data_IF_320918417122
#
_entry.id   IF_320918417122
#
_cell.length_a   1.000
_cell.length_b   1.000
_cell.length_c   1.000
_cell.angle_alpha   90.00
_cell.angle_beta   90.00
_cell.angle_gamma   90.00
#
_symmetry.space_group_name_H-M   'P 1'
#
loop_
_entity.id
_entity.type
_entity.pdbx_description
1 polymer ?
#
# COMPACT_ATOMS: atom_id res chain seq x y z
N UNK A 1 -19.91 0.67 -8.66
CA UNK A 1 -20.40 1.43 -7.98
C UNK A 1 -20.68 2.59 -8.29
N UNK A 2 -21.54 3.36 -8.46
CA UNK A 2 -21.76 4.94 -9.50
C UNK A 2 -21.48 5.58 -8.54
N UNK A 3 -20.79 7.36 -8.94
CA UNK A 3 -20.33 8.42 -8.58
C UNK A 3 -21.30 8.94 -7.61
N UNK A 4 -22.80 8.58 -7.52
CA UNK A 4 -23.96 8.71 -6.23
C UNK A 4 -23.94 8.24 -5.50
N UNK A 5 -22.86 7.46 -5.07
CA UNK A 5 -22.95 6.05 -3.80
C UNK A 5 -21.64 6.86 -2.93
N UNK A 6 -21.16 8.17 -2.91
CA UNK A 6 -20.15 7.73 -2.12
C UNK A 6 -21.29 8.78 -1.54
N UNK A 7 -21.23 8.72 0.30
CA UNK A 7 -21.58 9.82 0.97
C UNK A 7 -21.01 11.23 1.31
N UNK A 8 -21.54 12.43 1.42
CA UNK A 8 -21.91 13.67 1.73
C UNK A 8 -20.80 13.66 3.34
N UNK A 9 -19.54 12.82 3.35
CA UNK A 9 -19.17 12.74 4.53
C UNK A 9 -17.69 12.88 4.38
N UNK A 10 -17.14 14.27 4.01
CA UNK A 10 -16.25 15.01 3.96
C UNK A 10 -16.10 16.68 4.71
N UNK A 11 -17.42 16.97 5.47
CA UNK A 11 -17.58 18.61 5.87
C UNK A 11 -18.35 18.81 7.29
N UNK A 12 -18.34 17.57 8.24
CA UNK A 12 -18.28 17.96 9.33
C UNK A 12 -17.05 17.50 10.28
N UNK A 13 -16.99 18.38 11.34
CA UNK A 13 -15.70 18.42 12.45
C UNK A 13 -16.60 17.41 13.08
N UNK A 14 -15.85 15.92 13.58
CA UNK A 14 -16.32 15.16 15.07
C UNK A 14 -16.98 14.33 15.02
N UNK A 15 -17.64 14.11 12.90
CA UNK A 15 -18.14 12.35 12.69
C UNK A 15 -16.98 11.30 12.48
N UNK A 16 -17.69 10.90 13.58
CA UNK A 16 -16.93 9.36 13.63
C UNK A 16 -18.05 8.05 12.50
N UNK A 17 -17.01 7.95 11.66
CA UNK A 17 -17.74 7.03 10.29
C UNK A 17 -17.05 5.77 11.32
N UNK A 18 -18.13 4.78 11.73
CA UNK A 18 -18.07 3.62 12.41
C UNK A 18 -18.09 2.08 11.02
N UNK A 19 -17.14 1.79 10.50
CA UNK A 19 -17.00 0.64 9.90
C UNK A 19 -16.78 -0.70 10.88
N UNK A 20 -18.04 -1.82 10.20
CA UNK A 20 -18.34 -2.60 10.41
C UNK A 20 -17.24 -3.57 9.72
N UNK A 21 -16.23 -4.63 10.32
CA UNK A 21 -15.45 -5.28 9.53
C UNK A 21 -15.88 -7.06 9.67
N UNK A 22 -15.72 -7.58 8.57
CA UNK A 22 -15.50 -8.93 8.94
C UNK A 22 -14.23 -9.41 8.64
N UNK A 23 -13.31 -10.50 9.57
CA UNK A 23 -12.44 -10.86 9.07
C UNK A 23 -12.16 -12.41 8.19
N UNK A 24 -12.27 -12.25 6.87
CA UNK A 24 -11.76 -12.66 6.42
C UNK A 24 -10.43 -13.65 6.70
N UNK A 25 -10.68 -14.71 7.20
CA UNK A 25 -8.83 -15.61 7.83
C UNK A 25 -8.35 -16.24 7.02
N UNK A 26 -8.29 -16.69 5.86
CA UNK A 26 -7.51 -17.80 4.81
C UNK A 26 -5.98 -17.23 4.36
N UNK A 27 -5.51 -18.21 4.55
CA UNK A 27 -3.81 -18.17 4.12
C UNK A 27 -3.66 -17.96 2.74
N UNK A 28 -2.66 -16.83 2.48
CA UNK A 28 -2.11 -16.71 1.66
C UNK A 28 -1.09 -18.02 0.47
N UNK A 29 -1.86 -18.80 -0.47
CA UNK A 29 -0.64 -19.17 -0.97
C UNK A 29 0.52 -18.59 -1.86
N UNK A 30 1.22 -19.54 -1.32
CA UNK A 30 2.80 -18.64 -1.40
C UNK A 30 3.56 -18.62 -3.38
N UNK A 31 4.10 -17.71 -3.04
CA UNK A 31 4.09 -17.28 -4.51
C UNK A 31 5.87 -17.42 -4.88
N UNK A 32 5.59 -18.26 -6.01
CA UNK A 32 7.28 -18.78 -6.74
C UNK A 32 8.66 -17.59 -6.26
N UNK A 33 8.20 -16.48 -6.59
CA UNK A 33 9.17 -15.22 -6.49
C UNK A 33 9.55 -15.24 -4.76
N UNK A 34 10.96 -15.35 -4.62
CA UNK A 34 10.96 -15.05 -3.48
C UNK A 34 11.03 -13.63 -2.93
N UNK A 35 10.42 -13.37 -1.27
CA UNK A 35 10.70 -12.03 -0.64
C UNK A 35 11.23 -12.24 0.31
N UNK A 36 12.28 -11.24 0.23
CA UNK A 36 13.30 -11.23 1.73
C UNK A 36 13.25 -10.08 1.97
N UNK A 37 12.33 -9.92 3.72
CA UNK A 37 12.01 -9.15 4.60
C UNK A 37 13.61 -8.77 5.47
N UNK A 38 14.28 -7.44 5.64
CA UNK A 38 15.13 -7.33 6.29
C UNK A 38 15.06 -6.26 7.96
N UNK A 39 14.93 -6.17 8.64
CA UNK A 39 14.47 -5.51 9.90
C UNK A 39 15.85 -5.53 10.81
N UNK A 40 15.75 -4.02 11.22
CA UNK A 40 16.61 -4.32 12.46
C UNK A 40 16.50 -2.38 12.76
N UNK A 41 17.49 -1.59 13.56
CA UNK A 41 17.16 -0.64 14.26
C UNK A 41 17.93 -0.08 13.05
N UNK A 42 17.51 1.37 13.46
CA UNK A 42 18.58 2.82 12.38
C UNK A 42 20.03 2.34 12.63
N UNK A 43 20.84 2.63 11.66
CA UNK A 43 22.34 2.86 11.28
C UNK A 43 22.58 1.49 11.53
N UNK A 44 22.07 -0.01 11.49
CA UNK A 44 22.91 -1.10 11.07
C UNK A 44 23.02 -1.12 10.12
N UNK A 45 23.36 -0.54 9.10
CA UNK A 45 23.31 -1.02 7.39
C UNK A 45 22.27 -2.34 7.18
N UNK A 46 21.12 -2.04 7.20
CA UNK A 46 20.31 -2.54 6.51
C UNK A 46 20.12 -2.18 4.99
N UNK A 47 19.59 -1.09 4.64
CA UNK A 47 19.66 -0.79 3.51
C UNK A 47 21.08 -1.07 2.28
N UNK A 48 22.51 -1.24 3.11
CA UNK A 48 23.08 -1.59 2.10
C UNK A 48 23.55 -2.73 1.88
N UNK A 49 23.38 -3.66 3.13
CA UNK A 49 22.91 -5.33 2.98
C UNK A 49 21.69 -5.43 2.07
N UNK A 50 20.69 -5.04 1.91
CA UNK A 50 19.58 -5.18 1.09
C UNK A 50 19.69 -4.56 -0.40
N UNK A 51 20.47 -3.55 -0.45
CA UNK A 51 20.50 -3.37 -1.55
C UNK A 51 21.67 -4.28 -2.66
N UNK A 52 22.57 -5.04 -1.89
CA UNK A 52 23.78 -5.72 -2.24
C UNK A 52 23.42 -7.74 -2.39
N UNK A 53 22.03 -7.20 -1.30
CA UNK A 53 21.94 -8.68 -2.00
C UNK A 53 20.40 -8.75 -3.05
N UNK A 54 19.94 -7.91 -3.26
CA UNK A 54 19.30 -7.87 -4.22
C UNK A 54 19.92 -8.06 -5.36
N UNK A 55 20.68 -6.96 -5.68
CA UNK A 55 21.43 -6.86 -6.68
C UNK A 55 22.49 -8.53 -6.86
N UNK A 56 22.76 -8.81 -6.22
CA UNK A 56 23.89 -10.27 -6.42
C UNK A 56 22.54 -11.75 -6.65
N UNK A 57 21.10 -11.37 -6.08
CA UNK A 57 20.17 -12.63 -6.50
C UNK A 57 19.02 -12.14 -7.24
N UNK A 58 19.24 -10.96 -8.30
CA UNK A 58 18.76 -10.67 -9.51
C UNK A 58 17.13 -10.07 -9.05
N UNK A 59 16.81 -9.51 -7.66
CA UNK A 59 15.88 -9.10 -6.92
C UNK A 59 15.51 -7.14 -6.88
N UNK A 60 14.39 -6.97 -7.06
CA UNK A 60 13.98 -5.91 -6.65
C UNK A 60 14.14 -5.26 -5.55
N UNK A 61 14.51 -4.05 -4.98
CA UNK A 61 15.07 -3.44 -4.01
C UNK A 61 14.15 -2.09 -3.75
N UNK A 62 13.09 -2.57 -2.23
CA UNK A 62 12.52 -1.32 -1.96
C UNK A 62 13.01 -0.61 -0.63
N UNK A 63 13.47 0.26 -0.51
CA UNK A 63 13.66 0.92 0.44
C UNK A 63 12.41 2.19 1.26
N UNK A 64 11.71 1.23 2.17
CA UNK A 64 10.15 1.36 2.77
C UNK A 64 10.82 2.90 4.07
N UNK A 65 11.92 2.99 4.42
CA UNK A 65 12.56 4.18 5.20
C UNK A 65 12.33 5.11 4.36
N UNK A 66 12.80 5.05 2.94
CA UNK A 66 12.89 6.29 2.61
C UNK A 66 11.52 6.76 1.87
N UNK A 67 10.54 5.58 1.49
CA UNK A 67 9.24 6.51 1.68
C UNK A 67 8.62 7.07 2.42
N UNK A 68 8.79 6.25 3.85
CA UNK A 68 8.09 7.38 5.10
C UNK A 68 8.90 8.67 5.37
N UNK A 69 10.19 8.70 4.78
CA UNK A 69 10.54 10.09 5.18
C UNK A 69 10.32 11.07 4.16
N UNK A 70 9.96 10.51 2.69
CA UNK A 70 9.31 11.25 1.80
C UNK A 70 8.46 11.85 2.10
N UNK A 71 7.52 11.13 2.78
CA UNK A 71 5.87 11.63 3.21
C UNK A 71 6.45 12.50 4.19
N UNK A 72 6.97 12.17 5.45
CA UNK A 72 7.14 13.12 5.90
C UNK A 72 7.68 14.98 5.83
N UNK A 73 8.88 14.41 4.81
CA UNK A 73 9.55 15.66 4.29
C UNK A 73 8.32 16.70 3.31
N UNK A 74 7.31 15.48 2.69
CA UNK A 74 6.34 16.64 1.97
C UNK A 74 5.67 17.12 3.31
N UNK A 75 4.71 16.58 4.01
CA UNK A 75 4.44 16.74 5.34
C UNK A 75 4.72 18.46 5.94
N UNK A 76 6.02 18.62 5.81
CA UNK A 76 6.60 19.55 6.99
C UNK A 76 6.62 20.81 5.43
N UNK A 77 7.03 20.24 4.47
CA UNK A 77 7.40 21.36 3.50
C UNK A 77 6.31 21.80 3.38
N UNK A 78 4.68 21.43 3.69
CA UNK A 78 3.73 21.86 3.49
C UNK A 78 2.91 22.53 4.92
N UNK A 79 3.98 23.25 6.11
CA UNK A 79 2.92 23.03 7.20
C UNK A 79 2.16 22.77 7.91
N UNK A 80 2.35 21.33 7.93
CA UNK A 80 1.32 20.55 8.17
C UNK A 80 1.71 20.06 9.45
N UNK A 81 1.58 20.98 10.61
CA UNK A 81 2.01 20.15 12.14
C UNK A 81 0.63 21.21 13.00
N UNK A 82 0.71 20.21 14.14
CA UNK A 82 1.17 18.84 14.67
C UNK A 82 0.09 17.92 13.58
N UNK A 83 1.45 16.35 12.95
CA UNK A 83 1.26 15.50 13.09
C UNK A 83 0.64 14.68 13.77
N UNK A 84 -0.82 13.71 13.46
CA UNK A 84 -1.46 12.87 14.36
C UNK A 84 -1.43 11.25 14.00
N UNK A 85 -0.81 10.70 14.38
CA UNK A 85 -0.83 9.13 13.62
C UNK A 85 -1.21 8.27 14.73
N UNK A 86 -2.27 7.45 13.64
CA UNK A 86 -3.38 6.48 14.82
C UNK A 86 -3.92 5.20 14.26
N UNK A 87 -2.96 4.70 14.74
CA UNK A 87 -3.13 3.10 13.96
C UNK A 87 -4.28 2.52 14.03
N UNK A 88 -4.78 1.96 12.72
CA UNK A 88 -5.41 1.24 12.48
C UNK A 88 -5.68 -0.18 12.09
N UNK A 89 -5.75 -1.24 12.74
CA UNK A 89 -5.87 -3.13 12.11
C UNK A 89 -6.84 -2.65 11.29
N UNK A 90 -7.42 -3.19 10.13
CA UNK A 90 -8.32 -2.99 9.29
C UNK A 90 -7.70 -3.34 8.09
N UNK A 91 -8.91 -4.19 7.35
CA UNK A 91 -8.84 -4.83 6.22
C UNK A 91 -8.89 -3.41 4.92
N UNK A 92 -8.63 -3.24 4.09
CA UNK A 92 -8.04 -2.91 2.99
C UNK A 92 -9.15 -2.86 1.95
N UNK A 93 -9.49 -2.19 1.69
CA UNK A 93 -10.32 -2.15 0.45
C UNK A 93 -9.91 -1.82 -0.79
N UNK A 94 -9.45 -2.64 -1.97
CA UNK A 94 -8.57 -2.13 -3.01
C UNK A 94 -9.41 -2.15 -4.06
N UNK A 95 -10.21 -2.71 -4.13
CA UNK A 95 -11.14 -2.59 -5.32
C UNK A 95 -12.39 -3.80 -5.57
N UNK A 96 -13.20 -3.56 -6.72
CA UNK A 96 -14.42 -4.30 -6.56
C UNK A 96 -14.10 -5.67 -7.06
N UNK A 97 -13.05 -5.73 -7.80
CA UNK A 97 -12.61 -7.01 -8.26
C UNK A 97 -11.14 -6.94 -8.25
N UNK A 98 -10.31 -7.98 -8.67
CA UNK A 98 -9.06 -8.03 -8.98
C UNK A 98 -8.58 -6.88 -10.26
N UNK A 99 -9.35 -6.98 -10.99
CA UNK A 99 -8.96 -5.58 -12.27
C UNK A 99 -9.01 -4.14 -11.39
N UNK A 100 -9.76 -3.80 -10.84
CA UNK A 100 -9.99 -2.99 -9.92
C UNK A 100 -8.93 -2.91 -9.12
N UNK A 101 -8.37 -3.39 -8.73
CA UNK A 101 -7.55 -3.82 -7.31
C UNK A 101 -6.21 -3.18 -7.93
N UNK A 102 -5.70 -3.67 -9.17
CA UNK A 102 -4.62 -3.72 -9.92
C UNK A 102 -4.58 -2.22 -10.30
N UNK A 103 -5.38 -1.69 -10.90
CA UNK A 103 -5.53 -0.11 -11.27
C UNK A 103 -5.51 0.63 -10.15
N UNK A 104 -6.06 0.30 -8.67
CA UNK A 104 -5.54 0.88 -7.55
C UNK A 104 -3.95 0.84 -7.18
N UNK A 105 -3.61 -0.09 -7.15
CA UNK A 105 -2.31 -0.39 -6.83
C UNK A 105 -1.26 -0.02 -7.72
N UNK A 106 -1.51 0.38 -9.44
CA UNK A 106 -0.67 0.48 -10.47
C UNK A 106 -0.66 2.21 -9.89
N UNK A 107 -1.92 2.88 -9.41
CA UNK A 107 -1.93 4.51 -9.51
C UNK A 107 -1.56 5.25 -8.15
N UNK A 108 -1.60 4.27 -7.06
CA UNK A 108 -0.35 4.75 -5.82
C UNK A 108 0.92 5.11 -5.67
N UNK A 109 1.28 6.03 -5.08
CA UNK A 109 2.60 5.76 -4.67
C UNK A 109 3.47 4.68 -5.27
N UNK A 110 3.22 3.87 -4.42
CA UNK A 110 4.16 3.05 -4.33
C UNK A 110 4.28 2.00 -5.81
N UNK A 111 2.75 1.74 -6.49
CA UNK A 111 3.12 1.66 -7.68
C UNK A 111 3.37 2.39 -8.64
N UNK A 112 3.51 3.43 -8.79
CA UNK A 112 4.28 4.23 -9.67
C UNK A 112 5.81 4.06 -9.41
N UNK A 113 6.37 3.68 -8.55
CA UNK A 113 7.55 3.68 -8.12
C UNK A 113 7.80 2.13 -8.83
N UNK A 114 6.80 0.77 -8.03
CA UNK A 114 7.33 -0.45 -8.92
C UNK A 114 7.75 -0.30 -10.23
N UNK A 115 6.52 0.17 -11.38
CA UNK A 115 6.33 0.07 -12.20
C UNK A 115 6.78 0.59 -13.40
N UNK A 116 6.98 1.71 -13.00
CA UNK A 116 7.53 3.42 -13.72
C UNK A 116 8.95 3.48 -14.55
N UNK A 117 9.44 2.39 -13.99
CA UNK A 117 10.85 2.07 -15.40
C UNK A 117 10.67 1.15 -15.93
N UNK A 118 10.02 0.20 -15.70
CA UNK A 118 9.48 -1.20 -16.34
C UNK A 118 9.18 -1.02 -17.86
N UNK A 119 9.84 -2.21 -19.18
CA UNK A 119 9.46 -1.89 -19.90
C UNK A 119 8.17 -2.32 -20.04
N UNK A 120 7.22 -1.62 -21.26
CA UNK A 120 5.75 -2.39 -21.62
C UNK A 120 5.87 -3.73 -21.26
N UNK A 121 6.60 -4.39 -21.58
CA UNK A 121 6.04 -6.05 -21.83
C UNK A 121 6.07 -6.66 -20.31
N UNK A 122 7.33 -5.79 -19.53
CA UNK A 122 7.57 -6.23 -18.35
C UNK A 122 6.44 -5.52 -17.46
N UNK A 123 6.25 -4.91 -17.53
CA UNK A 123 4.96 -4.04 -16.76
C UNK A 123 3.76 -4.60 -16.94
N UNK A 124 3.07 -5.19 -18.06
CA UNK A 124 2.33 -5.81 -18.43
C UNK A 124 2.12 -6.90 -17.84
N UNK A 125 3.82 -7.88 -18.12
CA UNK A 125 3.24 -9.19 -16.97
C UNK A 125 3.59 -9.13 -15.58
N UNK A 126 3.68 -8.21 -14.96
CA UNK A 126 3.95 -7.77 -13.85
C UNK A 126 2.58 -7.67 -13.21
N UNK A 127 1.73 -6.51 -14.06
CA UNK A 127 0.44 -6.43 -13.56
C UNK A 127 -0.43 -7.31 -14.18
N UNK A 128 -0.40 -8.37 -14.72
CA UNK A 128 -0.96 -9.47 -14.91
C UNK A 128 -0.94 -10.69 -13.49
N UNK A 129 0.26 -10.92 -13.27
CA UNK A 129 0.71 -11.78 -12.03
C UNK A 129 0.39 -11.35 -10.65
N UNK A 130 0.14 -9.56 -10.78
CA UNK A 130 -0.77 -9.27 -9.68
C UNK A 130 -2.09 -9.23 -9.37
N UNK A 131 -2.52 -9.25 -10.54
CA UNK A 131 -4.17 -9.72 -10.69
C UNK A 131 -4.28 -10.94 -10.51
N UNK A 132 -3.56 -12.11 -10.91
CA UNK A 132 -3.54 -13.67 -10.49
C UNK A 132 -3.53 -13.45 -8.81
N UNK A 133 -2.64 -13.00 -8.46
CA UNK A 133 -2.41 -12.91 -7.20
C UNK A 133 -3.38 -12.80 -6.17
N UNK A 134 -4.12 -11.61 -6.69
CA UNK A 134 -5.51 -10.97 -6.25
C UNK A 134 -6.76 -11.65 -6.41
N UNK A 135 -7.06 -12.70 -7.27
CA UNK A 135 -8.18 -13.35 -7.79
C UNK A 135 -8.47 -14.14 -6.62
N UNK A 136 -7.76 -14.53 -5.56
CA UNK A 136 -7.95 -15.29 -4.56
C UNK A 136 -9.10 -14.42 -3.05
N UNK A 137 -8.29 -13.38 -3.57
CA UNK A 137 -8.94 -12.68 -2.47
C UNK A 137 -10.12 -11.75 -2.66
N UNK A 138 -10.76 -11.85 -3.50
CA UNK A 138 -12.02 -11.58 -4.26
C UNK A 138 -13.12 -11.78 -3.60
N UNK A 139 -14.46 -11.45 -3.28
CA UNK A 139 -15.40 -11.39 -2.57
C UNK A 139 -16.48 -10.36 -2.68
N UNK A 140 -17.81 -10.68 -2.65
CA UNK A 140 -19.13 -10.32 -2.81
C UNK A 140 -18.75 -8.53 -2.12
N UNK A 141 -17.45 -8.40 -1.64
CA UNK A 141 -17.46 -7.44 -1.04
C UNK A 141 -15.76 -6.62 -1.61
N UNK A 142 -15.74 -7.10 -2.70
CA UNK A 142 -14.65 -6.47 -3.43
C UNK A 142 -12.98 -7.65 -2.76
N UNK A 143 -12.12 -7.12 -3.12
CA UNK A 143 -11.32 -7.29 -2.61
C UNK A 143 -10.65 -6.69 -1.68
N UNK A 144 -10.38 -7.64 -0.50
CA UNK A 144 -10.22 -7.17 0.61
C UNK A 144 -8.41 -7.71 1.22
N UNK A 145 -8.06 -6.87 1.31
CA UNK A 145 -5.99 -7.18 2.14
C UNK A 145 -6.11 -6.67 3.43
N UNK A 146 -6.07 -7.83 4.05
CA UNK A 146 -5.67 -7.79 5.64
C UNK A 146 -4.09 -6.72 5.61
N UNK A 147 -4.89 -5.48 6.74
CA UNK A 147 -3.57 -4.36 6.73
C UNK A 147 -3.63 -4.08 8.13
N UNK A 148 -2.69 -3.03 7.80
CA UNK A 148 -2.43 -1.89 9.35
C UNK A 148 -2.59 -0.94 8.49
N UNK A 149 -2.97 -0.17 8.34
CA UNK A 149 -3.09 1.49 7.75
C UNK A 149 -2.53 2.62 9.39
N UNK A 150 -1.80 3.60 8.95
CA UNK A 150 -1.97 4.52 9.85
C UNK A 150 -2.78 5.47 9.26
N UNK A 151 -3.77 6.58 10.04
CA UNK A 151 -4.44 7.51 9.99
C UNK A 151 -3.60 8.77 9.95
N UNK A 152 -3.09 9.12 9.09
CA UNK A 152 -2.25 10.46 9.73
C UNK A 152 -3.02 11.74 9.11
N UNK A 153 -3.22 12.51 10.38
CA UNK A 153 -3.92 13.82 10.43
C UNK A 153 -2.86 15.03 10.37
N UNK A 154 -2.96 16.16 9.71
CA UNK A 154 -2.55 17.01 10.03
C UNK A 154 -3.52 18.44 9.88
N UNK A 155 -3.18 19.59 10.39
CA UNK A 155 -3.68 20.66 10.27
C UNK A 155 -2.97 21.69 10.01
N UNK A 156 -3.26 22.68 8.73
CA UNK A 156 -2.26 23.92 8.82
C UNK A 156 -2.70 24.92 9.54
N UNK A 157 -1.97 25.90 10.66
CA UNK A 157 -2.77 27.09 11.11
C UNK A 157 -3.61 27.85 10.58
#
# INVERSE_FOLDING_TARGET
MRRQDLPEVLGRPGARVGYRFSLGSDPVEPSDVPVIAIDGPAGSGKSTVARRLADRLALKYLDTGAMYRAVAFAAIRQGLDPVDVEPVAAALWMGADADAAVEFMTRTGMGRILFGDAAPEQRAEAIERARDALRPHETDSGVMLGGAAWVVTATNP
#
